data_IF_400050066498
#
_entry.id   IF_400050066498
#
_cell.length_a   1.000
_cell.length_b   1.000
_cell.length_c   1.000
_cell.angle_alpha   90.00
_cell.angle_beta   90.00
_cell.angle_gamma   90.00
#
_symmetry.space_group_name_H-M   'P 1'
#
loop_
_entity.id
_entity.type
_entity.pdbx_description
1 polymer ?
#
# COMPACT_ATOMS: atom_id res chain seq x y z
N UNK A 1 2.74 -22.81 6.91
CA UNK A 1 3.99 -22.08 6.81
C UNK A 1 3.88 -20.83 6.12
N UNK A 2 4.09 -19.14 6.70
CA UNK A 2 4.07 -17.80 6.26
C UNK A 2 4.93 -17.76 5.03
N UNK A 3 4.66 -17.48 3.80
CA UNK A 3 6.31 -17.47 3.01
C UNK A 3 5.73 -15.54 2.36
N UNK A 4 6.90 -15.39 1.92
CA UNK A 4 7.27 -13.95 1.29
C UNK A 4 7.68 -14.08 -0.18
N UNK A 5 6.78 -13.68 -0.92
CA UNK A 5 7.56 -13.83 -2.30
C UNK A 5 8.17 -12.24 -3.12
N UNK A 6 9.09 -12.58 -3.74
CA UNK A 6 10.22 -11.59 -3.64
C UNK A 6 10.18 -11.47 -5.08
N UNK A 7 10.12 -10.53 -5.99
CA UNK A 7 10.20 -10.08 -7.16
C UNK A 7 11.71 -9.37 -7.59
N UNK A 8 12.45 -10.39 -7.31
CA UNK A 8 13.89 -9.73 -7.97
C UNK A 8 14.42 -8.83 -8.77
N UNK A 9 13.63 -8.85 -10.38
CA UNK A 9 13.46 -7.65 -11.47
C UNK A 9 13.44 -6.52 -10.78
N UNK A 10 12.39 -6.62 -9.64
CA UNK A 10 11.94 -4.66 -9.21
C UNK A 10 12.82 -4.27 -8.16
N UNK A 11 13.74 -5.24 -7.41
CA UNK A 11 14.44 -5.11 -6.08
C UNK A 11 15.50 -3.91 -6.41
N UNK A 12 15.15 -2.92 -6.00
CA UNK A 12 16.89 -1.62 -6.06
C UNK A 12 17.40 -1.77 -4.54
N UNK A 13 18.50 -1.47 -4.32
CA UNK A 13 19.12 -1.59 -3.73
C UNK A 13 18.17 -0.18 -2.42
N UNK A 14 18.60 -0.45 -1.21
CA UNK A 14 17.53 0.02 0.42
C UNK A 14 15.72 -0.47 0.01
N UNK A 15 15.47 -0.64 -1.25
CA UNK A 15 13.93 -0.88 -1.14
C UNK A 15 13.98 -2.16 -0.42
N UNK A 16 14.54 -3.16 -0.82
CA UNK A 16 14.08 -4.75 -0.60
C UNK A 16 14.31 -4.69 1.38
N UNK A 17 15.28 -4.00 2.12
CA UNK A 17 15.15 -3.34 3.33
C UNK A 17 13.99 -3.00 4.06
N UNK A 18 13.61 -1.51 3.49
CA UNK A 18 11.74 -1.20 3.78
C UNK A 18 11.30 -2.38 3.76
N UNK A 19 10.99 -2.53 2.26
CA UNK A 19 9.87 -3.94 2.00
C UNK A 19 9.99 -5.10 3.61
N UNK A 20 11.34 -5.62 3.50
CA UNK A 20 11.28 -6.67 4.91
C UNK A 20 10.97 -6.13 6.29
N UNK A 21 11.07 -4.46 6.46
CA UNK A 21 10.88 -4.04 7.84
C UNK A 21 8.53 -3.99 7.11
N UNK A 22 8.12 -3.51 6.19
CA UNK A 22 6.80 -3.87 6.33
C UNK A 22 6.13 -4.94 6.45
N UNK A 23 6.84 -6.20 5.58
CA UNK A 23 6.32 -7.49 5.58
C UNK A 23 6.41 -8.17 7.12
N UNK A 24 7.82 -7.96 7.23
CA UNK A 24 7.81 -9.37 8.53
C UNK A 24 7.84 -8.05 9.69
N UNK A 25 8.83 -6.77 9.62
CA UNK A 25 8.83 -6.36 10.65
C UNK A 25 7.60 -5.37 11.36
N UNK A 26 6.51 -5.55 10.27
CA UNK A 26 5.18 -5.01 11.10
C UNK A 26 3.83 -5.94 10.84
N UNK A 27 3.76 -6.36 9.48
CA UNK A 27 2.59 -7.56 9.54
C UNK A 27 2.78 -8.80 9.86
N UNK A 28 3.85 -9.77 9.80
CA UNK A 28 4.49 -10.63 10.43
C UNK A 28 4.30 -10.67 11.81
N UNK A 29 5.08 -10.00 12.56
CA UNK A 29 5.43 -9.56 13.94
C UNK A 29 4.17 -9.33 14.03
N UNK A 30 3.35 -8.45 14.27
CA UNK A 30 1.88 -7.81 14.64
C UNK A 30 1.03 -9.32 14.82
N UNK A 31 0.72 -9.78 13.23
CA UNK A 31 0.02 -11.02 13.39
C UNK A 31 0.75 -12.28 14.26
N UNK A 32 1.97 -12.29 14.28
CA UNK A 32 2.16 -13.11 15.65
C UNK A 32 1.89 -12.83 17.14
N UNK A 33 1.98 -11.97 17.12
CA UNK A 33 1.74 -11.21 18.83
C UNK A 33 0.31 -11.39 18.77
N UNK A 34 -0.30 -10.95 18.21
CA UNK A 34 -2.26 -10.63 17.97
C UNK A 34 -2.77 -12.64 18.12
N UNK A 35 -1.83 -12.95 17.79
CA UNK A 35 -2.06 -14.15 17.76
C UNK A 35 -2.37 -14.92 19.40
N UNK A 36 -1.48 -14.51 20.06
CA UNK A 36 -0.93 -15.04 21.13
C UNK A 36 -1.78 -14.37 22.20
N UNK A 37 -2.84 -13.33 21.68
CA UNK A 37 -3.38 -12.51 22.70
C UNK A 37 -5.02 -13.28 22.79
N UNK A 38 -5.53 -12.71 24.21
CA UNK A 38 -6.88 -13.89 24.64
C UNK A 38 -7.39 -13.13 23.73
N UNK A 39 -8.21 -12.13 22.63
CA UNK A 39 -8.60 -11.46 21.78
C UNK A 39 -7.91 -11.63 20.44
N UNK A 40 -7.51 -13.02 19.87
CA UNK A 40 -7.35 -13.10 18.69
C UNK A 40 -8.72 -13.82 18.20
N UNK A 41 -9.79 -14.36 18.90
CA UNK A 41 -10.22 -15.14 17.49
C UNK A 41 -11.77 -13.86 17.94
N UNK A 42 -12.94 -14.09 16.90
CA UNK A 42 -13.93 -12.99 17.09
C UNK A 42 -14.44 -13.07 18.21
N UNK A 43 -14.84 -14.14 19.34
CA UNK A 43 -15.48 -14.25 20.31
C UNK A 43 -14.73 -13.86 21.20
N UNK A 44 -13.40 -13.94 21.59
CA UNK A 44 -12.50 -13.13 22.01
C UNK A 44 -12.76 -11.44 21.78
N UNK A 45 -12.71 -11.02 20.53
CA UNK A 45 -12.95 -9.64 20.45
C UNK A 45 -14.29 -9.43 20.81
N UNK A 46 -15.48 -9.98 20.72
CA UNK A 46 -16.52 -9.30 21.37
C UNK A 46 -16.41 -9.30 22.71
N UNK A 47 -15.80 -10.70 23.15
CA UNK A 47 -15.84 -10.49 24.79
C UNK A 47 -14.99 -9.54 25.50
N UNK A 48 -14.42 -9.06 24.63
CA UNK A 48 -13.58 -8.15 25.32
C UNK A 48 -14.14 -6.32 24.75
N UNK A 49 -15.23 -6.47 23.81
CA UNK A 49 -15.39 -5.20 23.27
C UNK A 49 -14.82 -4.41 22.31
N UNK A 50 -13.71 -5.35 21.83
CA UNK A 50 -12.87 -5.02 21.01
C UNK A 50 -13.63 -4.66 19.05
N UNK A 51 -13.73 -3.64 18.39
CA UNK A 51 -13.93 -3.59 16.64
C UNK A 51 -13.28 -5.24 16.39
N UNK A 52 -13.62 -5.27 14.81
CA UNK A 52 -12.89 -6.29 14.17
C UNK A 52 -10.97 -5.79 13.68
N UNK A 53 -10.82 -7.11 13.97
CA UNK A 53 -9.42 -6.52 13.62
C UNK A 53 -9.14 -5.83 12.58
N UNK A 54 -7.97 -4.56 12.42
CA UNK A 54 -7.98 -3.99 11.37
C UNK A 54 -6.94 -4.71 10.34
N UNK A 55 -7.62 -4.75 8.96
CA UNK A 55 -7.01 -6.05 8.23
C UNK A 55 -5.75 -5.61 7.23
N UNK A 56 -5.50 -4.15 7.59
CA UNK A 56 -4.80 -3.10 6.78
C UNK A 56 -3.86 -2.79 7.49
N UNK A 57 -2.65 -2.74 8.44
CA UNK A 57 -2.15 -1.79 9.04
C UNK A 57 -0.59 -1.01 7.83
N UNK A 58 -1.57 -0.64 7.03
CA UNK A 58 -0.37 -0.14 5.72
C UNK A 58 0.20 0.69 6.30
N UNK A 59 -0.82 1.63 6.65
CA UNK A 59 -0.13 3.27 7.40
C UNK A 59 1.20 3.02 8.53
N UNK A 60 1.05 2.04 9.49
CA UNK A 60 2.04 1.88 9.97
C UNK A 60 3.43 1.28 8.91
N UNK A 61 3.24 0.04 8.29
CA UNK A 61 4.20 -0.56 7.33
C UNK A 61 4.79 0.25 6.46
N UNK A 62 3.61 1.36 5.94
CA UNK A 62 4.55 2.19 5.29
C UNK A 62 5.45 3.42 6.07
N UNK A 63 5.35 3.69 7.64
CA UNK A 63 6.45 3.93 8.38
C UNK A 63 7.74 3.14 8.66
N UNK A 64 7.20 2.43 8.38
CA UNK A 64 8.85 1.20 9.21
C UNK A 64 9.26 0.93 7.54
N UNK A 65 8.81 1.26 6.37
CA UNK A 65 9.53 1.26 5.30
C UNK A 65 10.35 1.86 4.93
N UNK A 66 10.04 3.32 5.59
CA UNK A 66 11.55 4.88 5.28
C UNK A 66 11.79 4.95 6.81
N UNK A 67 11.70 4.80 7.73
CA UNK A 67 11.99 4.80 9.12
C UNK A 67 13.59 5.14 8.91
N UNK A 68 14.29 3.86 8.51
CA UNK A 68 15.35 3.94 8.60
C UNK A 68 16.89 4.69 7.68
N UNK A 69 15.76 4.98 6.56
CA UNK A 69 16.59 5.98 5.70
C UNK A 69 16.88 7.17 6.02
N UNK A 70 17.80 7.46 5.29
CA UNK A 70 18.88 9.17 5.50
C UNK A 70 17.97 10.09 5.24
N UNK A 71 16.90 9.76 4.07
CA UNK A 71 15.96 10.77 3.88
C UNK A 71 14.27 9.66 3.43
N UNK A 72 13.77 9.75 5.02
CA UNK A 72 12.79 9.24 4.85
C UNK A 72 11.63 9.48 4.61
N UNK A 73 11.40 9.88 2.95
CA UNK A 73 10.22 10.75 2.40
C UNK A 73 9.36 9.81 2.40
N UNK A 74 8.10 10.13 2.69
CA UNK A 74 6.74 9.21 2.30
C UNK A 74 5.97 9.81 1.00
N UNK A 75 7.09 10.34 0.16
CA UNK A 75 6.63 10.72 -1.64
C UNK A 75 5.84 9.54 -1.80
N UNK A 76 6.22 8.45 -1.81
CA UNK A 76 5.13 7.09 -2.97
C UNK A 76 3.86 6.99 -2.23
N UNK A 77 3.95 7.23 -0.94
CA UNK A 77 2.53 7.17 -0.27
C UNK A 77 1.75 8.09 -0.72
N UNK A 78 2.65 9.31 -0.55
CA UNK A 78 1.77 10.75 -1.07
C UNK A 78 1.25 10.28 -2.51
N UNK A 79 1.88 9.87 -3.37
CA UNK A 79 1.47 10.20 -4.47
C UNK A 79 0.60 9.08 -5.07
N UNK A 80 0.77 7.83 -4.04
CA UNK A 80 -0.66 6.96 -4.05
C UNK A 80 -1.74 7.17 -4.00
N UNK A 81 -1.64 8.18 -2.72
CA UNK A 81 -2.97 9.19 -2.20
C UNK A 81 -3.49 9.99 -3.18
N UNK A 82 -2.49 10.82 -3.51
CA UNK A 82 -3.11 11.56 -4.29
C UNK A 82 -3.75 11.04 -5.68
N UNK A 83 -2.92 9.72 -6.75
CA UNK A 83 -3.50 9.53 -7.99
C UNK A 83 -5.09 8.62 -7.09
N UNK A 84 -4.96 8.28 -6.59
CA UNK A 84 -6.48 7.61 -6.14
C UNK A 84 -7.59 9.06 -5.94
N UNK A 85 -6.93 9.97 -5.37
CA UNK A 85 -8.07 11.48 -5.47
C UNK A 85 -8.27 11.92 -6.59
N UNK A 86 -6.97 12.18 -7.39
CA UNK A 86 -7.74 12.73 -8.79
C UNK A 86 -8.10 11.46 -9.88
N UNK A 87 -8.31 9.78 -9.76
CA UNK A 87 -8.58 9.15 -10.43
C UNK A 87 -10.44 8.76 -10.33
N UNK A 88 -10.68 9.65 -9.05
CA UNK A 88 -12.23 9.88 -8.53
C UNK A 88 -12.78 10.87 -9.14
N UNK A 89 -11.53 12.15 -9.91
CA UNK A 89 -12.44 13.13 -10.82
C UNK A 89 -12.07 13.00 -12.45
N UNK A 90 -10.94 11.99 -12.80
CA UNK A 90 -10.33 12.23 -13.70
C UNK A 90 -10.98 10.53 -14.60
N UNK A 91 -11.00 11.06 -15.92
CA UNK A 91 -10.99 9.33 -16.82
C UNK A 91 -9.06 8.76 -16.57
N UNK A 92 -8.74 7.81 -17.51
CA UNK A 92 -7.55 7.33 -17.09
C UNK A 92 -6.76 7.78 -17.83
N UNK A 93 -6.93 8.34 -19.44
CA UNK A 93 -5.94 9.39 -20.12
C UNK A 93 -5.87 10.32 -19.61
N UNK A 94 -6.53 11.40 -18.76
CA UNK A 94 -6.75 12.41 -18.36
C UNK A 94 -5.45 12.45 -17.03
N UNK A 95 -5.73 11.14 -15.87
CA UNK A 95 -5.26 10.76 -15.09
C UNK A 95 -3.46 10.45 -15.25
N UNK A 96 -3.27 9.97 -16.50
CA UNK A 96 -2.09 9.78 -16.96
C UNK A 96 -0.94 10.67 -17.48
N UNK A 97 -2.28 11.83 -18.25
CA UNK A 97 -1.16 13.27 -18.28
C UNK A 97 -1.19 14.11 -17.54
N UNK A 98 -1.81 13.71 -15.92
CA UNK A 98 -1.84 14.57 -14.63
C UNK A 98 -0.42 14.23 -14.13
N UNK A 99 -0.23 12.77 -13.95
CA UNK A 99 0.79 12.24 -13.07
C UNK A 99 2.06 12.94 -13.43
N UNK A 100 1.79 12.91 -15.09
CA UNK A 100 3.55 13.56 -15.67
C UNK A 100 3.53 14.35 -14.74
N UNK A 101 3.38 15.84 -14.30
CA UNK A 101 3.88 16.51 -13.89
C UNK A 101 5.28 15.68 -12.80
N UNK A 102 4.86 14.66 -12.02
CA UNK A 102 5.66 14.52 -10.95
C UNK A 102 6.22 13.09 -11.15
N UNK A 103 6.11 12.14 -12.63
CA UNK A 103 6.35 10.82 -12.78
C UNK A 103 7.03 11.12 -14.70
N UNK A 104 7.73 10.99 -14.78
CA UNK A 104 8.57 11.36 -16.24
C UNK A 104 8.37 10.25 -16.81
N UNK A 105 8.32 8.72 -16.32
CA UNK A 105 8.54 7.69 -16.61
C UNK A 105 7.54 6.71 -16.98
N UNK A 106 6.74 7.11 -18.52
CA UNK A 106 5.42 6.52 -18.64
C UNK A 106 4.81 5.30 -18.27
N UNK A 107 5.83 4.04 -17.89
CA UNK A 107 5.69 2.74 -17.20
C UNK A 107 4.98 2.79 -16.15
N UNK A 108 6.12 3.38 -15.47
CA UNK A 108 5.55 3.81 -14.33
C UNK A 108 4.36 4.66 -13.62
N UNK A 109 4.55 5.57 -15.00
CA UNK A 109 2.57 5.98 -14.50
C UNK A 109 1.63 5.45 -14.81
N UNK A 110 1.80 4.44 -15.91
CA UNK A 110 0.69 3.45 -16.32
C UNK A 110 0.64 2.59 -15.28
N UNK A 111 1.16 2.21 -14.91
CA UNK A 111 1.07 0.91 -13.21
C UNK A 111 0.37 2.10 -12.22
N UNK A 112 0.76 3.50 -11.86
CA UNK A 112 0.09 3.90 -11.09
C UNK A 112 -1.81 4.06 -11.56
N UNK A 113 -2.13 4.46 -12.95
CA UNK A 113 -3.13 4.28 -13.34
C UNK A 113 -4.02 3.32 -12.99
N UNK A 114 -3.46 2.44 -13.39
CA UNK A 114 -4.10 1.00 -13.45
C UNK A 114 -4.25 0.58 -12.11
N UNK A 115 -3.40 0.52 -11.06
CA UNK A 115 -3.89 0.74 -9.48
C UNK A 115 -4.97 1.05 -9.49
N UNK A 116 -5.02 2.56 -9.20
CA UNK A 116 -5.97 3.35 -9.23
C UNK A 116 -7.42 2.99 -9.91
N UNK A 117 -7.73 2.75 -11.30
CA UNK A 117 -8.48 2.46 -12.09
C UNK A 117 -8.96 1.07 -12.49
N UNK A 118 -8.23 -0.13 -11.50
CA UNK A 118 -8.79 -1.27 -11.57
C UNK A 118 -10.12 -1.83 -11.44
N UNK A 119 -10.77 -2.70 -12.16
CA UNK A 119 -11.81 -3.15 -12.03
C UNK A 119 -13.01 -2.16 -12.79
N UNK A 120 -12.83 -1.05 -13.34
CA UNK A 120 -13.65 -0.08 -14.01
C UNK A 120 -14.15 -0.80 -15.32
N UNK A 121 -15.49 -1.04 -15.49
CA UNK A 121 -15.76 -1.19 -16.79
C UNK A 121 -15.38 -0.19 -18.27
N UNK A 122 -15.79 0.94 -17.54
CA UNK A 122 -15.48 2.26 -18.52
C UNK A 122 -14.60 3.01 -18.13
N UNK A 123 -13.31 3.33 -18.68
CA UNK A 123 -11.90 4.06 -18.42
C UNK A 123 -11.96 5.26 -18.89
N UNK A 124 -12.80 5.87 -19.66
CA UNK A 124 -13.13 7.13 -20.06
C UNK A 124 -13.62 7.78 -18.86
N UNK A 125 -14.38 7.08 -18.20
CA UNK A 125 -15.30 7.83 -16.77
C UNK A 125 -14.52 8.05 -15.54
N UNK A 126 -14.58 8.98 -15.01
CA UNK A 126 -13.83 8.99 -13.80
C UNK A 126 -14.44 8.05 -12.40
N UNK A 127 -13.44 7.65 -11.69
CA UNK A 127 -13.61 6.78 -10.28
C UNK A 127 -12.57 6.03 -10.18
N UNK A 128 -12.56 5.77 -9.32
CA UNK A 128 -11.35 4.58 -8.41
C UNK A 128 -11.82 3.44 -7.82
N UNK A 129 -10.31 2.99 -7.15
CA UNK A 129 -11.21 1.63 -6.24
C UNK A 129 -10.24 1.66 -5.02
#
# INVERSE_FOLDING_TARGET
>A
RPTLAINLSGARQNWLEGMLRHEIGTHYIRGVNNASQPWHSSEGRKQYSLKPANPTEEGLASLHSVLFRKQPFLWRAALLYYTVCQAGCLSFCELFRDLGRYVQDAGVRWEYCVRAKRGQADTSLPGCF
#
